data_IF_002129582531
#
_entry.id   IF_002129582531
#
_cell.length_a   1.000
_cell.length_b   1.000
_cell.length_c   1.000
_cell.angle_alpha   90.00
_cell.angle_beta   90.00
_cell.angle_gamma   90.00
#
_symmetry.space_group_name_H-M   'P 1'
#
loop_
_entity.id
_entity.type
_entity.pdbx_description
1 polymer ?
#
# COMPACT_ATOMS: atom_id res chain seq x y z
N UNK A 1 -11.40 -7.76 -6.89
CA UNK A 1 -9.46 -7.79 -7.21
C UNK A 1 -8.77 -8.70 -6.14
N UNK A 2 -8.25 -9.18 -6.97
CA UNK A 2 -7.00 -9.97 -6.45
C UNK A 2 -5.59 -9.75 -6.25
N UNK A 3 -5.31 -9.40 -4.97
CA UNK A 3 -3.81 -8.43 -5.26
C UNK A 3 -2.74 -9.19 -3.83
N UNK A 4 -1.77 -8.84 -4.89
CA UNK A 4 -0.60 -9.25 -3.28
C UNK A 4 -0.75 -8.24 -2.13
N UNK A 5 -0.57 -8.12 -0.62
CA UNK A 5 -0.60 -7.18 0.04
C UNK A 5 0.59 -6.17 -0.08
N UNK A 6 1.92 -6.53 -0.82
CA UNK A 6 2.55 -5.40 -1.12
C UNK A 6 2.06 -4.53 -1.92
N UNK A 7 1.67 -4.96 -3.00
CA UNK A 7 0.95 -4.25 -4.11
C UNK A 7 -0.17 -2.78 -3.26
N UNK A 8 -0.91 -3.76 -1.80
CA UNK A 8 -1.61 -2.37 -1.73
C UNK A 8 -0.70 -1.34 -0.61
N UNK A 9 0.34 -2.02 0.09
CA UNK A 9 1.22 -1.03 0.85
C UNK A 9 1.62 -0.27 0.29
N UNK A 10 2.45 -0.27 -0.66
CA UNK A 10 3.26 0.09 -1.47
C UNK A 10 2.12 1.48 -2.83
N UNK A 11 1.21 1.17 -2.89
CA UNK A 11 0.13 1.54 -3.30
C UNK A 11 -0.37 2.85 -2.85
N UNK A 12 -0.47 2.74 -1.39
CA UNK A 12 -1.39 3.52 -0.38
C UNK A 12 -1.15 5.18 -0.18
N UNK A 13 0.30 4.98 -0.06
CA UNK A 13 1.11 6.36 0.04
C UNK A 13 0.65 7.27 -1.57
N UNK A 14 1.10 6.57 -2.89
CA UNK A 14 0.62 6.73 -4.00
C UNK A 14 -0.93 7.61 -4.72
N UNK A 15 -1.48 6.89 -4.05
CA UNK A 15 -3.40 6.90 -3.86
C UNK A 15 -3.24 8.04 -2.97
N UNK A 16 -2.98 8.63 -1.75
CA UNK A 16 -3.28 9.69 -0.66
C UNK A 16 -2.34 10.96 -1.38
N UNK A 17 -1.10 10.34 -2.30
CA UNK A 17 -0.61 11.83 -2.99
C UNK A 17 -1.79 12.12 -4.38
N UNK A 18 -2.35 11.09 -4.96
CA UNK A 18 -3.29 11.23 -6.27
C UNK A 18 -4.84 12.48 -5.63
N UNK A 19 -5.00 11.80 -4.22
CA UNK A 19 -6.40 12.44 -3.74
C UNK A 19 -5.97 13.64 -3.14
N UNK A 20 -4.58 14.27 -2.77
CA UNK A 20 -4.50 15.56 -2.45
C UNK A 20 -4.34 16.33 -3.50
N UNK A 21 -4.37 16.09 -4.73
CA UNK A 21 -4.57 17.12 -6.22
C UNK A 21 -6.40 17.66 -6.41
N UNK A 22 -6.47 18.36 -7.23
CA UNK A 22 -7.53 19.36 -7.51
C UNK A 22 -8.38 18.32 -8.24
N UNK A 23 -9.42 17.33 -7.96
CA UNK A 23 -9.95 16.27 -8.27
C UNK A 23 -11.51 16.67 -8.91
N UNK A 24 -11.88 16.43 -9.63
CA UNK A 24 -13.52 15.99 -10.00
C UNK A 24 -14.14 15.76 -8.84
N UNK A 25 -15.34 16.13 -7.80
CA UNK A 25 -15.76 15.71 -6.69
C UNK A 25 -16.27 14.04 -6.75
N UNK A 26 -16.79 13.20 -7.87
CA UNK A 26 -17.10 12.03 -8.82
C UNK A 26 -15.74 11.35 -7.91
N UNK A 27 -14.48 11.43 -8.57
CA UNK A 27 -13.62 11.43 -8.36
C UNK A 27 -12.56 11.27 -6.99
N UNK A 28 -12.31 12.13 -7.00
CA UNK A 28 -12.46 12.32 -5.45
C UNK A 28 -13.03 11.34 -4.46
N UNK A 29 -14.06 11.27 -4.29
CA UNK A 29 -15.29 10.42 -3.88
C UNK A 29 -15.18 8.74 -3.92
N UNK A 30 -14.39 8.43 -5.25
CA UNK A 30 -14.21 6.98 -5.48
C UNK A 30 -13.07 6.95 -4.67
N UNK A 31 -11.71 7.65 -5.24
CA UNK A 31 -10.57 7.72 -4.44
C UNK A 31 -10.69 7.62 -3.25
N UNK A 32 -11.18 8.22 -2.28
CA UNK A 32 -11.43 8.38 -0.97
C UNK A 32 -12.15 6.94 -0.56
N UNK A 33 -13.25 6.48 -1.15
CA UNK A 33 -13.41 5.08 -0.62
C UNK A 33 -12.77 4.18 -0.88
N UNK A 34 -11.96 4.03 -2.21
CA UNK A 34 -11.06 3.00 -2.38
C UNK A 34 -10.01 2.79 -1.25
N UNK A 35 -9.27 4.44 -1.05
CA UNK A 35 -8.12 4.59 0.13
C UNK A 35 -8.51 3.75 1.38
N UNK A 36 -9.65 4.27 2.03
CA UNK A 36 -10.05 3.45 3.01
C UNK A 36 -10.55 2.26 3.29
N UNK A 37 -10.48 1.75 2.20
CA UNK A 37 -11.00 -0.43 2.04
C UNK A 37 -9.51 -0.39 1.74
N UNK A 38 -8.47 0.03 1.33
CA UNK A 38 -6.95 -0.64 1.35
C UNK A 38 -6.43 -0.34 2.51
N UNK A 39 -6.54 0.90 3.24
CA UNK A 39 -5.51 1.39 4.42
C UNK A 39 -6.44 0.26 5.16
N UNK A 40 -7.21 -0.62 5.42
CA UNK A 40 -8.10 -1.63 6.12
C UNK A 40 -6.66 -2.71 6.29
N UNK A 41 -6.61 -3.61 5.19
CA UNK A 41 -5.54 -4.44 4.60
C UNK A 41 -3.91 -3.65 5.00
N UNK A 42 -3.80 -2.39 4.87
CA UNK A 42 -2.22 -2.03 5.23
C UNK A 42 -1.88 -1.82 6.42
N UNK A 43 -3.41 -2.05 7.63
CA UNK A 43 -3.08 -1.42 8.87
C UNK A 43 -2.93 -3.16 9.19
N UNK A 44 -3.70 -3.64 9.07
CA UNK A 44 -3.48 -5.41 9.12
C UNK A 44 -2.04 -5.45 8.52
N UNK A 45 -1.02 -5.10 7.65
CA UNK A 45 0.39 -5.69 7.35
C UNK A 45 0.83 -5.01 8.30
N UNK A 46 0.62 -3.60 8.79
CA UNK A 46 1.35 -2.78 10.06
C UNK A 46 1.70 -4.20 11.10
N UNK A 47 0.61 -3.94 11.53
CA UNK A 47 0.39 -5.24 12.69
C UNK A 47 0.68 -6.52 12.79
N UNK A 48 0.76 -7.02 11.47
CA UNK A 48 1.15 -7.94 11.51
C UNK A 48 3.18 -7.99 11.54
N UNK A 49 3.49 -6.73 11.12
CA UNK A 49 4.65 -6.74 10.95
C UNK A 49 5.42 -6.19 12.19
N UNK A 50 4.16 -6.00 12.95
CA UNK A 50 4.92 -5.49 14.39
C UNK A 50 4.93 -6.71 15.40
N UNK A 51 4.42 -7.51 14.86
CA UNK A 51 4.09 -8.95 15.66
C UNK A 51 5.52 -9.89 15.48
N UNK A 52 6.11 -9.73 14.00
CA UNK A 52 6.96 -10.08 13.49
C UNK A 52 8.23 -9.77 14.31
N UNK A 53 8.29 -8.28 14.01
CA UNK A 53 9.28 -7.72 15.02
C UNK A 53 9.80 -7.66 16.66
N UNK A 54 8.48 -8.00 16.94
CA UNK A 54 8.69 -8.30 18.74
C UNK A 54 8.72 -10.13 18.77
N UNK A 55 8.36 -10.33 18.10
CA UNK A 55 8.61 -12.07 18.08
C UNK A 55 10.55 -12.56 17.48
N UNK A 56 11.07 -12.02 17.02
CA UNK A 56 12.37 -11.73 16.44
C UNK A 56 13.52 -11.10 16.90
N UNK A 57 12.91 -9.72 17.56
CA UNK A 57 13.87 -8.58 17.41
C UNK A 57 13.90 -8.46 18.78
N UNK A 58 14.80 -7.28 19.22
CA UNK A 58 14.60 -6.65 20.33
C UNK A 58 14.48 -5.00 19.98
N UNK A 59 13.08 -4.45 21.17
CA UNK A 59 13.23 -3.11 21.24
C UNK A 59 14.44 -2.00 21.43
N UNK A 60 14.43 -1.13 21.14
CA UNK A 60 15.12 0.10 21.50
C UNK A 60 14.44 1.34 21.53
N UNK A 61 15.51 2.09 22.80
CA UNK A 61 14.04 3.29 23.14
C UNK A 61 13.90 4.32 21.72
N UNK A 62 14.06 4.09 20.68
CA UNK A 62 13.61 4.70 19.30
C UNK A 62 12.58 4.05 18.87
N UNK A 63 12.18 3.18 19.25
CA UNK A 63 10.96 2.15 18.68
C UNK A 63 11.57 1.71 17.69
N UNK A 64 12.77 1.71 17.40
CA UNK A 64 13.35 0.33 15.97
C UNK A 64 13.35 -0.86 16.84
N UNK A 65 14.32 -2.04 16.21
CA UNK A 65 14.55 -3.05 16.50
C UNK A 65 15.79 -3.66 15.85
N UNK A 66 16.40 -4.17 16.92
CA UNK A 66 17.77 -5.09 16.78
C UNK A 66 17.41 -6.76 16.33
N UNK A 67 18.29 -7.21 15.27
CA UNK A 67 17.63 -8.40 15.01
C UNK A 67 19.45 -9.11 15.34
N UNK A 68 19.02 -10.28 15.97
CA UNK A 68 20.49 -11.24 15.80
C UNK A 68 20.53 -11.76 14.43
N UNK A 69 22.02 -12.11 14.10
CA UNK A 69 22.37 -12.77 12.86
C UNK A 69 21.93 -13.94 12.46
N UNK A 70 21.05 -14.88 14.15
CA UNK A 70 19.97 -15.92 13.42
C UNK A 70 19.19 -15.40 13.23
N UNK A 71 18.28 -14.44 14.24
CA UNK A 71 16.64 -14.04 14.08
C UNK A 71 16.50 -13.17 13.14
N UNK A 72 17.28 -12.66 11.81
CA UNK A 72 17.55 -11.75 11.34
C UNK A 72 16.50 -12.23 9.90
N UNK A 73 17.28 -13.37 9.59
CA UNK A 73 16.96 -14.28 8.01
C UNK A 73 15.52 -14.63 8.74
N UNK A 74 14.74 -15.34 9.31
CA UNK A 74 13.75 -15.50 9.99
C UNK A 74 12.73 -14.63 10.12
N UNK A 75 13.02 -13.79 10.65
CA UNK A 75 12.02 -12.45 10.43
C UNK A 75 11.96 -11.79 8.65
N UNK A 76 12.90 -11.80 7.79
CA UNK A 76 12.60 -11.08 6.62
C UNK A 76 11.90 -12.40 5.94
N UNK A 77 11.88 -13.81 6.57
CA UNK A 77 11.29 -14.80 5.18
C UNK A 77 9.76 -14.82 6.19
N UNK A 78 9.22 -14.17 7.41
CA UNK A 78 7.87 -14.31 7.83
C UNK A 78 7.53 -12.66 7.05
N UNK A 79 8.43 -11.91 6.49
CA UNK A 79 7.98 -10.68 6.55
C UNK A 79 7.66 -10.81 4.80
N UNK A 80 8.36 -11.79 4.41
CA UNK A 80 8.06 -11.98 2.80
C UNK A 80 6.92 -12.55 2.73
N UNK A 81 6.34 -13.34 2.99
CA UNK A 81 5.44 -14.63 3.13
C UNK A 81 4.13 -13.62 3.28
N UNK A 82 4.24 -12.46 4.25
CA UNK A 82 2.62 -11.75 4.81
C UNK A 82 2.84 -10.66 3.12
N UNK A 83 4.39 -10.09 2.77
CA UNK A 83 4.28 -9.41 1.79
C UNK A 83 3.52 -9.87 0.07
N UNK A 84 3.68 -11.20 0.48
CA UNK A 84 3.35 -11.85 -1.23
C UNK A 84 1.46 -12.53 -1.05
N UNK A 85 1.07 -12.65 -0.17
CA UNK A 85 -0.09 -12.45 0.71
C UNK A 85 -1.10 -12.49 -0.27
N UNK A 86 -1.92 -12.96 -1.11
CA UNK A 86 -3.04 -12.82 -1.64
C UNK A 86 -4.03 -12.31 -0.95
N UNK A 87 -4.46 -10.72 -1.36
CA UNK A 87 -6.18 -10.61 -0.53
C UNK A 87 -6.78 -10.06 -1.26
N UNK A 88 -8.32 -10.02 -0.82
CA UNK A 88 -9.01 -9.89 -2.26
C UNK A 88 -10.02 -8.30 -1.61
N UNK A 89 -9.52 -7.41 -1.67
CA UNK A 89 -9.82 -5.93 -0.91
C UNK A 89 -11.83 -5.50 -1.64
N UNK A 90 -12.38 -5.37 -1.12
CA UNK A 90 -13.33 -4.81 -1.84
C UNK A 90 -13.47 -3.37 -2.77
N UNK A 91 -13.02 -3.46 -3.98
CA UNK A 91 -12.55 -2.24 -4.43
C UNK A 91 -12.44 -2.57 -5.92
N UNK A 92 -12.96 -1.91 -6.97
CA UNK A 92 -12.76 -1.46 -8.52
C UNK A 92 -11.70 -0.96 -8.80
N UNK A 93 -11.45 -1.32 -9.78
CA UNK A 93 -10.54 -0.42 -10.59
C UNK A 93 -11.11 1.18 -11.14
N UNK A 94 -10.43 1.86 -11.03
CA UNK A 94 -10.78 3.71 -11.18
C UNK A 94 -10.36 4.09 -12.37
N UNK A 95 -10.98 4.66 -13.57
CA UNK A 95 -10.58 5.18 -14.72
C UNK A 95 -10.52 7.00 -14.39
N UNK A 96 -8.83 7.00 -14.72
CA UNK A 96 -8.44 8.41 -14.66
C UNK A 96 -8.37 8.73 -16.00
N UNK A 97 -8.88 9.96 -16.60
CA UNK A 97 -7.72 10.27 -17.73
C UNK A 97 -6.80 11.00 -17.37
N UNK A 98 -5.94 10.93 -18.36
CA UNK A 98 -4.20 11.25 -18.02
C UNK A 98 -4.74 12.90 -18.76
N UNK A 99 -5.46 13.53 -19.05
CA UNK A 99 -5.50 14.56 -19.42
C UNK A 99 -6.04 15.45 -18.09
N UNK A 100 -6.10 14.83 -16.69
CA UNK A 100 -6.37 15.73 -15.47
C UNK A 100 -4.93 16.26 -15.28
N UNK A 101 -5.02 17.35 -14.80
CA UNK A 101 -3.83 17.86 -14.38
C UNK A 101 -3.42 17.42 -12.55
N UNK A 102 -2.68 16.50 -13.18
CA UNK A 102 -2.37 15.76 -11.94
C UNK A 102 -0.38 15.89 -12.29
N UNK A 103 0.11 15.70 -10.58
CA UNK A 103 1.59 15.62 -10.75
C UNK A 103 2.10 14.46 -10.39
N UNK A 104 2.52 12.87 -10.87
CA UNK A 104 2.53 11.93 -10.32
C UNK A 104 3.91 11.55 -10.83
N UNK A 105 4.99 11.10 -10.31
CA UNK A 105 6.04 10.17 -11.29
C UNK A 105 5.71 8.94 -11.70
N UNK A 106 6.82 8.65 -12.56
CA UNK A 106 6.28 7.73 -13.14
C UNK A 106 6.75 6.31 -12.36
N UNK A 107 7.26 6.29 -11.37
CA UNK A 107 7.33 5.07 -9.79
C UNK A 107 5.68 5.51 -9.40
N UNK A 108 5.25 6.59 -9.57
CA UNK A 108 4.19 6.48 -8.51
C UNK A 108 3.02 6.04 -9.19
N UNK A 109 3.10 6.17 -10.68
CA UNK A 109 1.94 5.83 -11.64
C UNK A 109 2.49 3.93 -12.08
N UNK A 110 3.62 3.71 -11.67
CA UNK A 110 3.28 2.51 -11.84
C UNK A 110 3.11 1.64 -10.35
N UNK A 111 3.21 1.92 -9.19
CA UNK A 111 2.46 1.82 -8.09
C UNK A 111 1.00 1.98 -8.33
N UNK A 112 0.53 2.22 -9.23
CA UNK A 112 -1.07 2.69 -9.26
C UNK A 112 -1.72 1.74 -9.61
N UNK A 113 -0.76 1.22 -10.81
CA UNK A 113 -1.47 0.32 -11.98
C UNK A 113 -2.15 -0.90 -11.79
N UNK A 114 -2.17 -1.14 -10.56
CA UNK A 114 -3.22 -2.44 -10.14
C UNK A 114 -4.67 -1.50 -9.76
N UNK A 115 -4.38 -0.60 -9.25
CA UNK A 115 -5.73 0.01 -8.88
C UNK A 115 -6.54 0.81 -9.86
N UNK A 116 -5.69 1.58 -10.88
CA UNK A 116 -5.91 2.95 -11.88
C UNK A 116 -5.64 2.73 -12.88
N UNK A 117 -6.73 2.91 -13.30
CA UNK A 117 -6.63 2.60 -14.97
C UNK A 117 -6.72 3.90 -15.66
N UNK A 118 -5.75 4.36 -16.59
CA UNK A 118 -5.41 5.41 -17.32
C UNK A 118 -6.01 5.77 -18.19
N UNK A 119 -6.68 6.59 -18.67
CA UNK A 119 -7.62 6.85 -20.01
C UNK A 119 -6.79 8.00 -20.95
N UNK A 120 -7.14 8.01 -22.15
CA UNK A 120 -6.25 9.04 -22.69
C UNK A 120 -7.41 9.85 -22.86
N UNK A 121 -8.54 9.77 -22.50
CA UNK A 121 -9.26 10.54 -22.34
C UNK A 121 -10.14 11.16 -20.74
#
# INVERSE_FOLDING_TARGET
MKVQLKEIVLAVPALSKLSAGDLQLRLAYKLKRMISALQKEADFFAEQRQKIFEKYGTAKEDGSFDFSAENEPKAAAELEELLVMEVTPEVETIDIPITENLLLSANDIGLLLPFIHFTEE
#
